data_IF_506197805835
#
_entry.id   IF_506197805835
#
_cell.length_a   1.000
_cell.length_b   1.000
_cell.length_c   1.000
_cell.angle_alpha   90.00
_cell.angle_beta   90.00
_cell.angle_gamma   90.00
#
_symmetry.space_group_name_H-M   'P 1'
#
loop_
_entity.id
_entity.type
_entity.pdbx_description
1 polymer ?
#
# COMPACT_ATOMS: atom_id res chain seq x y z
N UNK A 1 16.05 7.77 1.67
CA UNK A 1 14.70 8.08 2.14
C UNK A 1 13.75 6.65 1.99
N UNK A 2 12.41 6.64 2.69
CA UNK A 2 11.93 5.62 2.67
C UNK A 2 10.65 5.34 2.41
N UNK A 3 9.50 6.11 1.17
CA UNK A 3 8.74 6.71 0.34
C UNK A 3 8.95 6.44 -0.83
N UNK A 4 8.53 5.91 -1.59
CA UNK A 4 8.44 5.79 -3.45
C UNK A 4 7.14 6.22 -3.78
N UNK A 5 7.41 7.30 -4.38
CA UNK A 5 6.31 7.48 -5.09
C UNK A 5 5.66 7.48 -6.70
N UNK A 6 4.70 7.05 -7.37
CA UNK A 6 4.54 6.94 -9.09
C UNK A 6 3.29 7.45 -9.11
N UNK A 7 3.75 7.53 -10.47
CA UNK A 7 2.62 8.46 -11.40
C UNK A 7 1.99 7.30 -12.19
N UNK A 8 0.42 6.90 -12.79
CA UNK A 8 -0.14 6.67 -13.32
C UNK A 8 -0.75 7.58 -13.82
N UNK A 9 -0.66 7.18 -15.70
CA UNK A 9 -1.19 8.39 -16.26
C UNK A 9 -3.00 7.93 -16.79
N UNK A 10 -3.33 7.25 -15.52
CA UNK A 10 -4.63 7.25 -15.68
C UNK A 10 -5.17 6.51 -14.26
N UNK A 11 -6.60 7.06 -13.96
CA UNK A 11 -7.32 6.31 -12.79
C UNK A 11 -8.15 5.16 -12.99
N UNK A 12 -8.14 4.30 -11.87
CA UNK A 12 -8.69 3.07 -11.48
C UNK A 12 -9.62 2.66 -10.44
N UNK A 13 -10.79 3.78 -10.27
CA UNK A 13 -11.59 3.94 -8.70
C UNK A 13 -12.52 2.88 -9.05
N UNK A 14 -13.25 2.55 -10.07
CA UNK A 14 -14.32 2.13 -10.16
C UNK A 14 -14.01 0.67 -10.70
N UNK A 15 -14.04 -0.44 -9.77
CA UNK A 15 -14.01 -1.49 -10.58
C UNK A 15 -14.98 -2.12 -11.10
N UNK A 16 -14.27 -2.76 -12.92
CA UNK A 16 -15.20 -3.71 -13.55
C UNK A 16 -14.82 -5.27 -13.11
N UNK A 17 -16.29 -5.68 -12.77
CA UNK A 17 -16.53 -7.15 -12.36
C UNK A 17 -15.64 -7.87 -13.34
N UNK A 18 -15.36 -8.88 -12.24
CA UNK A 18 -14.62 -10.05 -13.15
C UNK A 18 -12.46 -9.00 -13.83
N UNK A 19 -12.76 -8.26 -13.93
CA UNK A 19 -11.46 -7.54 -14.10
C UNK A 19 -10.54 -7.70 -13.07
N UNK A 20 -8.90 -7.20 -13.07
CA UNK A 20 -8.55 -6.11 -12.06
C UNK A 20 -8.24 -4.79 -12.20
N UNK A 21 -8.59 -4.22 -10.84
CA UNK A 21 -8.97 -2.71 -10.64
C UNK A 21 -7.70 -1.82 -11.49
N UNK A 22 -6.37 -2.09 -11.83
CA UNK A 22 -5.88 -2.18 -11.83
C UNK A 22 -5.28 -1.76 -13.63
N UNK A 23 -5.73 -2.01 -13.83
CA UNK A 23 -6.43 -3.04 -15.93
C UNK A 23 -7.19 -1.92 -16.34
N UNK A 24 -8.15 -1.20 -15.87
CA UNK A 24 -9.86 -0.74 -15.87
C UNK A 24 -9.85 0.85 -15.82
N UNK A 25 -8.91 1.38 -16.59
CA UNK A 25 -9.17 3.27 -16.13
C UNK A 25 -10.83 3.39 -16.33
N UNK A 26 -10.84 4.44 -15.43
CA UNK A 26 -11.94 5.00 -15.20
C UNK A 26 -12.79 5.81 -16.48
N UNK A 27 -14.11 5.64 -16.38
CA UNK A 27 -14.63 6.89 -17.99
C UNK A 27 -14.13 7.96 -17.90
N UNK A 28 -13.59 8.54 -16.99
CA UNK A 28 -13.38 10.01 -17.32
C UNK A 28 -11.90 10.06 -17.88
N UNK A 29 -10.91 11.11 -17.97
CA UNK A 29 -9.62 11.20 -18.01
C UNK A 29 -9.03 11.83 -16.55
N UNK A 30 -8.48 10.94 -15.99
CA UNK A 30 -7.58 10.82 -14.55
C UNK A 30 -6.40 10.82 -14.88
N UNK A 31 -6.19 10.69 -13.50
CA UNK A 31 -4.47 9.97 -13.08
C UNK A 31 -4.38 9.88 -11.50
N UNK A 32 -3.65 9.15 -11.09
CA UNK A 32 -2.83 8.80 -9.62
C UNK A 32 -1.50 8.92 -9.21
N UNK A 33 -1.49 9.56 -8.25
CA UNK A 33 -0.38 9.47 -7.43
C UNK A 33 -0.21 8.50 -6.48
N UNK A 34 0.06 7.47 -6.12
CA UNK A 34 0.39 6.94 -5.37
C UNK A 34 1.66 6.49 -4.68
N UNK A 35 1.47 5.48 -3.56
CA UNK A 35 2.66 5.97 -2.64
C UNK A 35 2.61 4.69 -1.49
N UNK A 36 4.09 4.06 -1.61
CA UNK A 36 4.64 2.75 -1.05
C UNK A 36 5.86 2.95 -0.05
N UNK A 37 5.28 2.53 1.42
CA UNK A 37 6.43 2.62 2.15
C UNK A 37 7.70 1.22 1.83
N UNK A 38 8.85 1.95 1.61
CA UNK A 38 9.79 1.14 0.91
C UNK A 38 10.30 0.06 2.62
N UNK A 39 10.29 0.38 3.88
CA UNK A 39 10.92 -0.12 4.83
C UNK A 39 9.52 -0.03 5.74
N UNK A 40 8.64 -1.25 5.74
CA UNK A 40 7.96 -1.22 6.96
C UNK A 40 8.56 -1.43 8.21
N UNK A 41 7.75 -1.05 9.06
CA UNK A 41 7.96 -1.68 10.47
C UNK A 41 7.23 -3.04 10.76
N UNK A 42 5.44 -2.91 10.67
CA UNK A 42 4.93 -3.93 10.51
C UNK A 42 4.90 -4.60 9.94
N UNK A 43 4.93 -6.01 10.80
CA UNK A 43 4.87 -7.35 10.53
C UNK A 43 3.89 -8.68 10.49
N UNK A 44 3.85 -9.47 9.64
CA UNK A 44 2.40 -10.50 9.13
C UNK A 44 3.42 -11.40 9.68
N UNK A 45 2.03 -12.28 9.18
CA UNK A 45 2.21 -13.66 9.50
C UNK A 45 1.70 -14.47 7.68
N UNK A 46 2.06 -15.99 7.89
CA UNK A 46 1.29 -16.59 6.85
C UNK A 46 1.46 -18.22 7.65
N UNK A 47 -0.28 -18.89 7.67
CA UNK A 47 -0.62 -19.59 8.57
C UNK A 47 -1.46 -20.46 7.26
N UNK A 48 -0.80 -22.19 8.33
CA UNK A 48 -2.00 -22.92 7.79
C UNK A 48 -3.13 -23.31 7.85
N UNK A 49 -3.81 -23.13 7.22
CA UNK A 49 -5.56 -23.20 7.55
C UNK A 49 -6.39 -24.10 8.11
N UNK A 50 -5.74 -25.32 7.43
CA UNK A 50 -6.21 -27.19 7.85
C UNK A 50 -4.79 -28.32 7.33
N UNK A 51 -5.28 -29.28 7.76
CA UNK A 51 -4.14 -30.60 7.04
C UNK A 51 -4.37 -30.39 5.61
N UNK A 52 -5.05 -30.29 5.03
CA UNK A 52 -5.09 -30.31 3.50
C UNK A 52 -4.19 -29.43 2.68
N UNK A 53 -3.50 -29.96 2.16
CA UNK A 53 -2.49 -29.00 1.63
C UNK A 53 -2.32 -28.76 0.32
N UNK A 54 -3.96 -28.97 -0.12
CA UNK A 54 -4.57 -27.94 -1.19
C UNK A 54 -5.22 -27.02 -0.62
N UNK A 55 -5.63 -26.62 0.65
CA UNK A 55 -6.25 -24.96 0.85
C UNK A 55 -5.44 -24.18 0.82
N UNK A 56 -5.34 -22.97 0.83
CA UNK A 56 -4.84 -21.80 0.40
C UNK A 56 -4.16 -21.21 1.51
N UNK A 57 -2.95 -20.86 2.10
CA UNK A 57 -2.71 -20.53 3.63
C UNK A 57 -3.85 -19.39 4.15
N UNK A 58 -3.88 -18.88 5.45
CA UNK A 58 -3.79 -17.78 5.85
C UNK A 58 -3.13 -16.47 5.83
N UNK A 59 -3.57 -15.25 5.02
CA UNK A 59 -2.26 -14.62 4.78
C UNK A 59 -2.65 -13.05 5.40
N UNK A 60 -1.83 -12.57 6.33
CA UNK A 60 -2.44 -11.88 7.20
C UNK A 60 -1.34 -10.15 7.43
N UNK A 61 -1.24 -9.53 6.57
CA UNK A 61 0.13 -8.68 6.33
C UNK A 61 0.01 -7.80 7.92
N UNK A 62 -0.92 -7.61 8.79
CA UNK A 62 -0.69 -6.84 10.04
C UNK A 62 -0.32 -5.48 9.40
N UNK A 63 -0.92 -4.71 8.16
CA UNK A 63 -0.61 -3.73 7.64
C UNK A 63 -1.02 -2.38 8.81
N UNK A 64 0.10 -1.58 8.89
CA UNK A 64 -0.14 -0.23 9.96
C UNK A 64 -0.37 -1.11 11.25
N UNK A 65 0.22 -1.68 12.07
CA UNK A 65 -0.10 -2.25 12.91
C UNK A 65 0.86 -1.74 14.07
N UNK A 66 2.10 -0.84 13.52
CA UNK A 66 3.01 0.15 14.10
C UNK A 66 2.65 1.73 13.93
N UNK A 67 2.77 2.36 15.10
CA UNK A 67 2.39 4.00 14.49
C UNK A 67 3.39 4.20 13.60
N UNK A 68 4.87 4.29 13.87
CA UNK A 68 5.72 4.14 12.49
C UNK A 68 5.13 4.44 11.59
N UNK A 69 4.45 3.70 11.06
CA UNK A 69 4.05 3.06 9.41
C UNK A 69 2.80 3.95 9.34
N UNK A 70 1.78 4.06 10.33
CA UNK A 70 0.93 5.14 10.13
C UNK A 70 1.60 6.78 10.08
N UNK A 71 2.26 7.07 10.87
CA UNK A 71 2.91 8.68 10.78
C UNK A 71 3.50 8.54 9.24
N UNK A 72 4.14 7.77 8.95
CA UNK A 72 4.96 7.88 7.54
C UNK A 72 3.97 7.63 6.45
N UNK A 73 2.89 6.60 6.69
CA UNK A 73 1.66 7.13 5.64
C UNK A 73 1.46 8.57 5.86
N UNK A 74 1.01 8.71 6.83
CA UNK A 74 0.19 9.92 6.98
C UNK A 74 0.97 11.46 6.61
N UNK A 75 2.57 11.72 6.41
CA UNK A 75 3.14 12.49 5.96
C UNK A 75 3.07 11.97 4.46
N UNK A 76 3.31 11.39 4.24
CA UNK A 76 3.07 10.97 2.32
C UNK A 76 1.71 11.22 1.95
N UNK A 77 0.89 11.12 2.85
CA UNK A 77 -0.65 11.72 2.04
C UNK A 77 -0.32 12.97 1.69
N UNK A 78 -0.65 13.61 2.97
CA UNK A 78 -0.52 15.09 2.94
C UNK A 78 0.55 15.70 2.06
N UNK A 79 1.64 14.61 1.64
CA UNK A 79 2.85 15.75 0.94
C UNK A 79 2.26 15.43 -0.84
N UNK A 80 1.50 14.23 -0.91
CA UNK A 80 0.76 13.66 -2.20
C UNK A 80 0.16 15.36 -2.67
N UNK A 81 -0.70 15.74 -1.76
CA UNK A 81 -1.84 16.72 -1.78
C UNK A 81 -0.89 17.83 -2.00
N UNK A 82 -0.24 18.05 -1.58
CA UNK A 82 1.20 18.89 -1.70
C UNK A 82 1.10 18.98 -3.38
N UNK A 83 2.16 18.49 -3.60
CA UNK A 83 2.28 17.74 -5.05
C UNK A 83 1.47 18.36 -6.01
N UNK A 84 0.35 17.57 -5.59
CA UNK A 84 -1.39 18.17 -6.62
C UNK A 84 -1.69 19.61 -6.68
N UNK A 85 -0.77 20.27 -5.45
CA UNK A 85 -1.44 22.16 -5.29
C UNK A 85 -0.25 22.67 -6.09
N UNK A 86 0.66 21.99 -6.55
CA UNK A 86 1.76 22.93 -6.98
C UNK A 86 1.08 23.31 -7.96
N UNK A 87 1.53 24.52 -8.93
CA UNK A 87 0.94 25.16 -10.35
C UNK A 87 0.89 24.42 -11.31
N UNK A 88 2.20 23.93 -12.03
CA UNK A 88 1.89 22.55 -12.97
C UNK A 88 1.10 21.61 -12.72
N UNK A 89 0.41 21.10 -11.84
CA UNK A 89 -0.61 19.65 -11.56
C UNK A 89 -1.46 20.56 -11.32
N UNK A 90 -2.24 21.25 -10.24
CA UNK A 90 -3.26 22.55 -10.24
C UNK A 90 -4.36 22.56 -11.62
N UNK A 91 -3.39 23.36 -12.68
CA UNK A 91 -3.76 23.64 -13.66
C UNK A 91 -4.46 22.41 -14.47
N UNK A 92 -4.29 21.02 -14.03
CA UNK A 92 -4.53 20.26 -14.87
C UNK A 92 -5.27 18.89 -14.40
N UNK A 93 -5.39 19.53 -12.61
CA UNK A 93 -6.88 18.62 -11.77
C UNK A 93 -7.86 19.46 -11.49
N UNK A 94 -8.80 18.88 -11.98
CA UNK A 94 -10.24 19.13 -11.50
C UNK A 94 -10.76 19.34 -10.31
N UNK A 95 -10.63 17.83 -9.76
CA UNK A 95 -11.17 17.72 -8.27
C UNK A 95 -10.09 16.64 -7.93
N UNK A 96 -9.91 16.13 -6.08
CA UNK A 96 -9.53 15.22 -6.06
C UNK A 96 -10.72 14.18 -5.74
N UNK A 97 -10.35 12.91 -6.68
CA UNK A 97 -11.36 12.16 -6.54
C UNK A 97 -11.77 10.96 -4.87
N UNK A 98 -10.47 10.82 -4.84
CA UNK A 98 -10.08 9.73 -3.24
C UNK A 98 -8.72 10.41 -2.10
N UNK A 99 -8.93 10.60 -1.44
CA UNK A 99 -10.29 10.44 -0.56
C UNK A 99 -10.89 11.84 -0.68
N UNK A 100 -10.84 12.84 -1.61
CA UNK A 100 -11.53 14.07 -1.46
C UNK A 100 -11.32 15.09 -0.84
N UNK A 101 -11.54 15.67 -1.28
CA UNK A 101 -11.27 17.65 -0.41
C UNK A 101 -11.88 17.73 0.77
N UNK A 102 -13.21 16.71 1.53
CA UNK A 102 -13.73 17.01 2.24
C UNK A 102 -12.87 16.22 3.59
N UNK A 103 -11.99 15.56 3.25
CA UNK A 103 -11.48 14.43 4.11
C UNK A 103 -10.30 15.41 4.34
N UNK A 104 -9.82 16.12 5.52
CA UNK A 104 -9.05 16.91 6.09
C UNK A 104 -8.42 16.43 7.43
N UNK A 105 -8.69 16.28 8.33
CA UNK A 105 -8.01 15.65 9.60
C UNK A 105 -7.31 14.62 9.36
N UNK A 106 -6.42 14.16 10.18
CA UNK A 106 -5.40 13.97 10.50
C UNK A 106 -5.93 12.51 10.83
N UNK A 107 -7.05 12.38 11.62
CA UNK A 107 -8.03 10.92 11.63
C UNK A 107 -8.83 10.96 10.39
N UNK A 108 -9.47 11.27 10.00
CA UNK A 108 -9.95 10.62 8.86
C UNK A 108 -9.04 10.72 7.42
N UNK A 109 -7.79 11.10 7.27
CA UNK A 109 -6.63 10.60 6.38
C UNK A 109 -6.35 8.91 7.66
N UNK A 110 -6.06 8.96 8.27
CA UNK A 110 -5.78 7.61 8.80
C UNK A 110 -6.19 6.76 8.32
N UNK A 111 -7.90 7.21 8.69
CA UNK A 111 -8.93 5.99 8.42
C UNK A 111 -9.37 6.08 7.29
N UNK A 112 -8.60 6.93 6.41
CA UNK A 112 -9.04 6.21 4.89
C UNK A 112 -7.99 5.54 4.25
N UNK A 113 -6.91 6.24 4.35
CA UNK A 113 -5.54 4.91 3.69
C UNK A 113 -5.59 3.64 4.39
N UNK A 114 -6.04 3.60 6.06
CA UNK A 114 -6.26 1.74 6.51
C UNK A 114 -7.43 1.19 5.76
N UNK A 115 -8.28 2.10 5.15
CA UNK A 115 -9.70 1.52 4.55
C UNK A 115 -8.70 0.83 2.99
N UNK A 116 -8.46 1.94 2.01
CA UNK A 116 -8.07 1.97 0.75
C UNK A 116 -6.52 1.04 0.25
N UNK A 117 -5.81 1.33 1.35
CA UNK A 117 -4.33 0.71 1.25
C UNK A 117 -4.43 -0.88 0.31
N UNK A 118 -3.54 -1.31 -0.69
CA UNK A 118 -3.20 -2.60 -0.93
C UNK A 118 -1.96 -2.75 -0.85
N UNK A 119 -1.38 -3.63 -1.85
CA UNK A 119 -0.38 -4.10 -1.63
C UNK A 119 0.54 -3.87 -2.80
N UNK A 120 1.67 -3.07 -3.18
CA UNK A 120 2.62 -3.55 -4.21
C UNK A 120 3.05 -4.77 -4.85
N UNK A 121 2.33 -6.10 -4.48
CA UNK A 121 2.45 -7.09 -4.49
C UNK A 121 4.10 -7.67 -4.23
N UNK A 122 4.98 -7.14 -3.09
CA UNK A 122 6.05 -7.32 -2.42
C UNK A 122 6.03 -8.40 -1.46
N UNK A 123 5.32 -9.27 -1.43
CA UNK A 123 5.51 -10.33 -0.04
C UNK A 123 7.05 -10.56 0.49
N UNK A 124 7.86 -10.51 1.56
CA UNK A 124 8.90 -11.09 1.75
C UNK A 124 9.30 -11.58 2.92
N UNK A 125 10.30 -12.68 3.20
CA UNK A 125 10.73 -12.32 4.63
C UNK A 125 10.29 -13.58 5.68
N UNK A 126 9.26 -14.48 4.80
CA UNK A 126 8.34 -15.69 5.78
C UNK A 126 9.16 -16.91 6.30
N UNK A 127 10.24 -16.65 4.89
CA UNK A 127 11.40 -17.65 5.58
C UNK A 127 12.97 -17.32 5.73
N UNK A 128 13.25 -16.33 6.94
CA UNK A 128 14.27 -14.69 7.09
C UNK A 128 15.76 -15.96 7.06
N UNK A 129 16.52 -15.37 6.32
CA UNK A 129 18.10 -16.27 6.43
C UNK A 129 18.58 -15.18 7.24
N UNK A 130 19.21 -16.07 8.17
CA UNK A 130 20.25 -15.59 9.39
C UNK A 130 21.13 -16.46 9.81
N UNK A 131 22.45 -15.59 10.96
CA UNK A 131 23.17 -16.54 11.55
C UNK A 131 22.58 -17.30 13.01
N UNK A 132 21.15 -16.66 13.19
CA UNK A 132 20.65 -17.42 14.62
C UNK A 132 19.58 -18.10 14.15
N UNK A 133 19.71 -19.40 14.66
CA UNK A 133 19.02 -20.17 14.08
C UNK A 133 17.57 -20.34 14.89
N UNK A 134 17.57 -19.50 15.94
CA UNK A 134 16.26 -19.27 16.95
C UNK A 134 15.34 -18.75 16.19
N UNK A 135 15.59 -17.82 15.03
CA UNK A 135 15.25 -16.45 14.73
C UNK A 135 14.98 -16.61 13.09
N UNK A 136 16.33 -17.83 12.46
CA UNK A 136 16.16 -17.36 11.42
C UNK A 136 15.14 -19.10 10.64
N UNK A 137 15.26 -19.63 9.46
CA UNK A 137 14.56 -20.40 8.94
C UNK A 137 15.60 -20.93 8.01
N UNK A 138 16.70 -20.33 7.67
CA UNK A 138 17.83 -20.72 6.63
C UNK A 138 18.77 -19.78 7.18
N UNK A 139 20.41 -20.73 6.83
CA UNK A 139 21.42 -19.88 7.56
C UNK A 139 21.86 -19.23 6.29
N UNK A 140 23.17 -18.61 6.30
CA UNK A 140 23.74 -17.93 4.91
C UNK A 140 24.01 -18.79 3.87
N UNK A 141 24.21 -19.66 3.65
CA UNK A 141 24.11 -20.90 2.47
C UNK A 141 22.28 -21.47 2.31
N UNK A 142 21.57 -20.42 2.41
CA UNK A 142 20.25 -21.05 2.61
C UNK A 142 20.48 -22.43 2.83
N UNK A 143 20.72 -23.02 3.42
CA UNK A 143 20.45 -24.64 3.95
C UNK A 143 19.34 -25.02 5.38
#
# INVERSE_FOLDING_TARGET
>A
PNMQLYFQAFSTVIPKSGERPILTPDPWPGFSIGLSNCRPSSRGEIMIRSKNPRDYPRITPHAYSTNADVDEMLAAVKFVRKIAAMPAMAEIIEEEVLPGPSITSDADLIEDFRKRSGTVYHPVSTCRMGPDASRAVVDPRLM
#
